data_IF_882280075113
#
_entry.id   IF_882280075113
#
_cell.length_a   1.000
_cell.length_b   1.000
_cell.length_c   1.000
_cell.angle_alpha   90.00
_cell.angle_beta   90.00
_cell.angle_gamma   90.00
#
_symmetry.space_group_name_H-M   'P 1'
#
loop_
_entity.id
_entity.type
_entity.pdbx_description
1 polymer ?
#
# COMPACT_ATOMS: atom_id res chain seq x y z
N UNK A 1 -3.44 -56.41 23.78
CA UNK A 1 -3.44 -54.66 24.73
C UNK A 1 -2.49 -53.79 23.99
N UNK A 2 -2.21 -54.00 22.48
CA UNK A 2 -0.85 -53.04 21.83
C UNK A 2 -1.05 -52.11 20.67
N UNK A 3 -2.45 -51.82 20.55
CA UNK A 3 -3.09 -51.34 19.22
C UNK A 3 -2.81 -49.47 19.45
N UNK A 4 -3.15 -49.24 20.90
CA UNK A 4 -3.58 -47.52 21.33
C UNK A 4 -2.47 -46.74 21.20
N UNK A 5 -1.37 -47.55 20.86
CA UNK A 5 0.06 -46.30 21.27
C UNK A 5 0.64 -45.93 19.86
N UNK A 6 0.43 -46.78 18.57
CA UNK A 6 0.89 -46.09 17.28
C UNK A 6 0.32 -45.56 16.66
N UNK A 7 -1.51 -45.22 17.03
CA UNK A 7 -2.31 -44.36 16.65
C UNK A 7 -1.93 -42.94 16.91
N UNK A 8 -1.68 -42.84 18.36
CA UNK A 8 -0.62 -41.47 19.18
C UNK A 8 0.28 -40.70 18.64
N UNK A 9 1.06 -41.49 18.18
CA UNK A 9 2.15 -41.09 17.25
C UNK A 9 2.19 -40.47 16.08
N UNK A 10 1.08 -41.09 15.40
CA UNK A 10 0.96 -40.72 14.02
C UNK A 10 0.12 -39.48 13.90
N UNK A 11 -0.48 -39.45 15.08
CA UNK A 11 -1.65 -37.66 15.47
C UNK A 11 -0.72 -36.88 15.69
N UNK A 12 0.26 -36.90 16.96
CA UNK A 12 1.25 -35.86 17.27
C UNK A 12 2.02 -35.48 15.52
N UNK A 13 2.62 -36.69 15.35
CA UNK A 13 3.50 -36.44 14.14
C UNK A 13 2.76 -35.18 13.34
N UNK A 14 1.66 -35.25 12.75
CA UNK A 14 0.67 -34.23 11.83
C UNK A 14 0.69 -33.36 12.49
N UNK A 15 -0.02 -32.74 13.74
CA UNK A 15 -0.12 -31.96 14.63
C UNK A 15 1.36 -30.65 14.27
N UNK A 16 2.75 -31.34 14.60
CA UNK A 16 3.87 -31.12 14.44
C UNK A 16 3.84 -30.36 12.95
N UNK A 17 3.68 -31.17 12.01
CA UNK A 17 3.85 -30.62 10.72
C UNK A 17 3.23 -29.51 10.17
N UNK A 18 1.69 -29.24 11.07
CA UNK A 18 0.90 -28.56 10.23
C UNK A 18 1.04 -27.10 11.39
N UNK A 19 2.07 -27.23 12.60
CA UNK A 19 2.49 -26.09 13.16
C UNK A 19 3.86 -25.64 12.84
N UNK A 20 4.46 -26.27 11.78
CA UNK A 20 5.92 -26.12 11.19
C UNK A 20 5.48 -24.91 10.00
N UNK A 21 4.21 -25.36 8.88
CA UNK A 21 3.72 -24.76 8.06
C UNK A 21 3.00 -23.28 7.93
N UNK A 22 2.84 -23.06 9.31
CA UNK A 22 2.55 -21.61 9.96
C UNK A 22 3.65 -20.53 10.09
N UNK A 23 4.94 -21.21 10.44
CA UNK A 23 6.07 -20.05 10.23
C UNK A 23 6.44 -19.99 9.01
N UNK A 24 5.59 -19.59 8.02
CA UNK A 24 6.27 -18.83 6.47
C UNK A 24 7.03 -17.51 6.91
N UNK A 25 8.20 -17.81 6.38
CA UNK A 25 9.57 -16.11 6.80
C UNK A 25 8.39 -15.44 6.18
N UNK A 26 8.68 -14.22 7.05
CA UNK A 26 8.43 -12.69 6.68
C UNK A 26 8.99 -12.35 5.67
N UNK A 27 8.47 -12.20 4.64
CA UNK A 27 9.61 -11.77 3.66
C UNK A 27 9.89 -10.63 4.08
N UNK A 28 11.01 -10.40 4.15
CA UNK A 28 12.07 -8.81 4.50
C UNK A 28 10.82 -8.05 3.40
N UNK A 29 10.38 -7.25 4.14
CA UNK A 29 9.42 -5.81 3.59
C UNK A 29 11.04 -4.92 3.43
N UNK A 30 10.96 -5.01 1.59
CA UNK A 30 12.38 -4.07 1.42
C UNK A 30 11.65 -2.77 1.62
N UNK A 31 12.49 -2.30 2.71
CA UNK A 31 12.11 -0.99 2.63
C UNK A 31 12.77 -0.04 1.56
N UNK A 32 11.77 1.26 0.77
CA UNK A 32 12.00 2.01 0.14
C UNK A 32 11.70 3.57 0.04
N UNK A 33 13.44 4.02 0.21
CA UNK A 33 13.09 5.50 0.65
C UNK A 33 12.96 6.61 -1.14
N UNK A 34 11.15 6.96 -0.94
CA UNK A 34 11.67 8.05 -1.77
C UNK A 34 12.76 9.06 -1.72
N UNK A 35 12.84 9.84 -2.98
CA UNK A 35 13.27 11.78 -2.76
C UNK A 35 13.20 12.60 -3.36
N UNK A 36 13.33 13.01 -3.47
CA UNK A 36 13.17 14.32 -4.66
C UNK A 36 14.13 14.70 -5.59
N UNK A 37 13.19 14.39 -6.96
CA UNK A 37 13.66 14.41 -8.31
C UNK A 37 13.89 13.07 -8.66
N UNK A 38 13.73 12.06 -7.42
CA UNK A 38 14.30 10.36 -8.07
C UNK A 38 13.08 10.25 -9.03
N UNK A 39 13.52 8.96 -9.34
CA UNK A 39 13.34 8.03 -10.99
C UNK A 39 11.19 8.44 -10.53
N UNK A 40 10.75 7.91 -9.69
CA UNK A 40 9.53 7.57 -9.31
C UNK A 40 8.74 9.34 -8.84
N UNK A 41 9.57 10.17 -8.90
CA UNK A 41 8.63 11.51 -9.11
C UNK A 41 8.21 11.92 -10.37
N UNK A 42 6.81 11.90 -10.07
CA UNK A 42 6.07 12.41 -11.02
C UNK A 42 5.65 14.06 -11.31
N UNK A 43 5.71 14.20 -10.17
CA UNK A 43 6.06 16.28 -10.54
C UNK A 43 5.51 17.05 -8.87
N UNK A 44 5.73 18.05 -9.08
CA UNK A 44 5.25 18.39 -7.44
C UNK A 44 4.20 20.16 -7.80
N UNK A 45 3.66 20.68 -7.14
CA UNK A 45 2.66 21.65 -7.29
C UNK A 45 3.21 23.01 -6.07
N UNK A 46 3.27 23.91 -6.80
CA UNK A 46 3.45 25.09 -6.11
C UNK A 46 2.44 26.43 -5.96
N UNK A 47 2.07 26.99 -5.40
CA UNK A 47 2.75 27.26 -3.30
C UNK A 47 2.02 26.00 -2.76
N UNK A 48 1.52 25.46 -3.10
CA UNK A 48 1.02 24.00 -2.64
C UNK A 48 -0.51 23.96 -1.60
N UNK A 49 -0.92 23.20 -1.86
CA UNK A 49 -1.96 22.82 -1.26
C UNK A 49 -2.43 23.45 -0.15
N UNK A 50 -3.42 24.26 1.01
CA UNK A 50 -3.73 23.80 1.88
C UNK A 50 -4.22 23.35 2.73
N UNK A 51 -3.98 22.82 4.29
CA UNK A 51 -4.05 21.39 4.92
C UNK A 51 -5.89 21.37 4.64
N UNK A 52 -6.67 21.66 4.15
CA UNK A 52 -8.05 21.56 4.32
C UNK A 52 -8.00 21.13 2.95
N UNK A 53 -7.55 20.97 1.71
CA UNK A 53 -8.17 20.20 0.16
C UNK A 53 -8.54 18.82 0.54
N UNK A 54 -9.58 18.56 -0.10
CA UNK A 54 -10.33 17.48 -0.04
C UNK A 54 -9.99 16.56 -1.13
N UNK A 55 -10.01 15.08 -0.65
CA UNK A 55 -9.39 14.59 -1.70
C UNK A 55 -9.72 14.45 -3.20
N UNK A 56 -10.93 14.98 -3.02
CA UNK A 56 -11.22 15.03 -4.99
C UNK A 56 -10.22 16.09 -5.85
N UNK A 57 -9.81 17.33 -4.61
CA UNK A 57 -9.32 18.07 -5.63
C UNK A 57 -7.72 17.60 -5.35
N UNK A 58 -7.36 16.92 -4.18
CA UNK A 58 -5.43 16.34 -4.41
C UNK A 58 -5.71 15.18 -5.57
N UNK A 59 -6.84 14.24 -5.86
CA UNK A 59 -6.96 13.76 -7.19
C UNK A 59 -6.78 14.39 -8.70
N UNK A 60 -7.46 15.79 -8.89
CA UNK A 60 -7.87 16.58 -9.37
C UNK A 60 -6.08 16.70 -9.84
N UNK A 61 -5.26 17.46 -8.95
CA UNK A 61 -4.09 18.01 -9.62
C UNK A 61 -3.32 16.28 -9.86
N UNK A 62 -3.47 15.57 -9.39
CA UNK A 62 -2.61 14.29 -8.99
C UNK A 62 -2.76 14.03 -10.82
N UNK A 63 -4.20 14.09 -11.66
CA UNK A 63 -4.53 13.67 -12.43
C UNK A 63 -4.26 14.59 -13.77
N UNK A 64 -3.94 16.22 -13.45
CA UNK A 64 -3.79 17.05 -14.17
C UNK A 64 -2.05 16.66 -14.45
N UNK A 65 -1.19 16.61 -13.62
CA UNK A 65 0.27 15.98 -13.71
C UNK A 65 0.38 14.71 -14.56
N UNK A 66 -0.43 14.24 -14.88
CA UNK A 66 -0.26 12.97 -15.44
C UNK A 66 -0.54 13.12 -16.70
N UNK A 67 -1.66 14.09 -16.93
CA UNK A 67 -2.19 14.44 -18.57
C UNK A 67 -0.66 15.37 -19.02
N UNK A 68 0.04 16.33 -18.39
CA UNK A 68 1.01 17.13 -18.64
C UNK A 68 2.03 16.34 -19.60
N UNK A 69 2.89 17.23 -20.47
CA UNK A 69 3.88 16.53 -20.82
C UNK A 69 5.21 16.50 -19.91
N UNK A 70 6.24 15.67 -20.48
CA UNK A 70 7.43 15.30 -20.01
C UNK A 70 8.26 16.65 -19.54
N UNK A 71 8.50 16.99 -18.27
CA UNK A 71 9.34 18.39 -18.21
C UNK A 71 8.21 19.94 -18.18
N UNK A 72 7.35 19.63 -18.44
CA UNK A 72 6.13 20.87 -18.82
C UNK A 72 6.18 21.26 -17.32
N UNK A 73 5.91 22.99 -17.53
CA UNK A 73 5.37 23.72 -16.53
C UNK A 73 3.87 24.26 -17.00
N UNK A 74 3.35 24.04 -16.04
CA UNK A 74 1.50 24.45 -16.02
C UNK A 74 0.69 25.17 -15.02
N UNK A 75 -0.04 26.51 -15.33
CA UNK A 75 -0.82 26.92 -14.15
C UNK A 75 -2.28 27.00 -14.08
N UNK A 76 -2.87 26.22 -13.76
CA UNK A 76 -4.19 25.78 -13.53
C UNK A 76 -4.93 25.88 -11.92
N UNK A 77 -6.09 26.11 -11.92
CA UNK A 77 -6.74 26.48 -10.59
C UNK A 77 -6.12 26.80 -9.56
N UNK A 78 -5.12 28.46 -9.80
CA UNK A 78 -4.05 28.91 -8.89
C UNK A 78 -2.42 28.06 -8.43
N UNK A 79 -2.67 27.29 -9.21
CA UNK A 79 -0.99 26.78 -8.51
C UNK A 79 -0.42 25.97 -9.97
N UNK A 80 0.65 26.47 -9.72
CA UNK A 80 1.76 25.73 -10.59
C UNK A 80 2.51 24.28 -10.89
N UNK A 81 2.43 23.81 -11.55
CA UNK A 81 2.22 22.61 -11.96
C UNK A 81 4.08 22.36 -12.58
N UNK A 82 4.51 21.33 -12.03
CA UNK A 82 6.15 21.02 -12.35
C UNK A 82 5.97 19.39 -12.57
N UNK A 83 5.59 18.92 -14.21
CA UNK A 83 5.75 17.77 -14.54
C UNK A 83 7.63 17.39 -14.33
N UNK A 84 7.98 15.89 -13.69
CA UNK A 84 8.72 15.48 -13.85
C UNK A 84 9.72 15.10 -15.25
N UNK A 85 10.82 14.93 -16.00
CA UNK A 85 11.08 14.11 -17.16
C UNK A 85 10.86 12.96 -16.85
N UNK A 86 10.41 12.11 -15.53
CA UNK A 86 10.53 11.15 -15.74
C UNK A 86 8.95 9.98 -16.33
N UNK A 87 9.77 9.22 -17.69
CA UNK A 87 8.67 8.47 -18.26
C UNK A 87 8.06 7.35 -17.42
N UNK A 88 6.83 6.86 -17.60
CA UNK A 88 6.26 6.23 -16.85
C UNK A 88 5.46 5.35 -17.98
N UNK A 89 5.34 3.75 -17.95
CA UNK A 89 4.67 2.73 -18.94
C UNK A 89 3.04 3.18 -18.78
N UNK A 90 2.18 3.63 -17.93
CA UNK A 90 0.98 3.52 -17.73
C UNK A 90 0.55 4.38 -16.39
N UNK A 91 -0.07 5.31 -16.77
CA UNK A 91 -0.29 6.27 -15.58
C UNK A 91 -2.11 6.10 -15.57
N UNK A 92 -2.28 5.29 -14.83
CA UNK A 92 -4.33 5.31 -14.49
C UNK A 92 -4.45 6.30 -13.92
N UNK A 93 -5.61 7.07 -14.14
CA UNK A 93 -6.44 8.03 -13.38
C UNK A 93 -6.24 8.04 -11.79
N UNK A 94 -5.89 8.88 -10.70
CA UNK A 94 -6.59 8.85 -9.66
C UNK A 94 -7.51 9.03 -8.83
N UNK A 95 -8.15 8.16 -8.00
CA UNK A 95 -9.44 8.52 -7.94
C UNK A 95 -9.68 7.53 -6.55
N UNK A 96 -9.17 7.17 -5.99
CA UNK A 96 -9.48 6.29 -4.66
C UNK A 96 -8.34 7.07 -3.58
N UNK A 97 -8.76 7.30 -2.80
CA UNK A 97 -7.50 8.08 -2.02
C UNK A 97 -8.06 7.53 -0.19
N UNK A 98 -6.63 7.38 0.35
CA UNK A 98 -6.47 6.94 1.62
C UNK A 98 -5.57 8.18 2.37
N UNK A 99 -5.93 8.38 3.24
CA UNK A 99 -5.31 10.04 4.09
C UNK A 99 -4.24 9.56 5.03
N UNK A 100 -3.09 9.76 5.45
CA UNK A 100 -2.35 9.61 6.77
C UNK A 100 -1.14 10.76 7.54
N UNK A 101 -0.53 10.10 8.17
CA UNK A 101 0.42 11.28 9.05
C UNK A 101 1.63 9.75 8.82
N UNK A 102 3.26 10.63 9.52
CA UNK A 102 4.21 10.34 9.39
C UNK A 102 4.86 9.90 8.55
N UNK A 103 6.19 8.92 8.15
CA UNK A 103 6.77 8.81 7.10
C UNK A 103 7.00 8.03 6.83
N UNK A 104 6.40 6.87 7.01
CA UNK A 104 6.38 5.82 6.89
C UNK A 104 5.21 4.59 6.48
N UNK A 105 4.81 4.22 5.37
CA UNK A 105 3.81 3.66 4.78
C UNK A 105 4.35 2.10 4.30
N UNK A 106 3.50 1.28 4.55
CA UNK A 106 3.10 -0.38 4.07
C UNK A 106 2.21 -0.13 3.23
N UNK A 107 2.89 -0.30 1.84
CA UNK A 107 1.89 -0.62 0.95
C UNK A 107 1.54 -1.91 0.50
N UNK A 108 1.93 -2.74 1.31
CA UNK A 108 1.66 -4.69 1.36
C UNK A 108 2.09 -4.94 0.05
N UNK A 109 1.47 -5.01 -0.91
CA UNK A 109 1.28 -5.61 -2.49
C UNK A 109 1.61 -4.34 -3.47
N UNK A 110 2.50 -4.73 -4.55
CA UNK A 110 2.53 -3.66 -5.75
C UNK A 110 1.13 -3.61 -6.27
N UNK A 111 0.73 -2.45 -6.72
CA UNK A 111 -0.30 -2.15 -7.48
C UNK A 111 -2.14 -1.87 -6.60
N UNK A 112 -1.80 -1.70 -5.32
CA UNK A 112 -2.91 -1.29 -4.73
C UNK A 112 -2.80 -0.22 -4.37
N UNK A 113 -1.75 0.71 -4.92
CA UNK A 113 -1.51 2.35 -4.97
C UNK A 113 -0.82 2.47 -5.41
N UNK A 114 -1.19 3.99 -6.74
CA UNK A 114 -0.30 3.88 -7.87
C UNK A 114 0.37 5.39 -7.41
N UNK A 115 -0.07 6.10 -7.27
CA UNK A 115 -0.32 7.30 -6.85
C UNK A 115 0.40 7.92 -5.04
N UNK A 116 1.84 8.57 -4.54
CA UNK A 116 1.54 9.41 -3.37
C UNK A 116 1.61 10.90 -3.53
N UNK A 117 0.84 11.23 -3.25
CA UNK A 117 0.94 12.85 -2.72
C UNK A 117 1.14 13.39 -1.32
N UNK A 118 2.58 13.70 -1.13
CA UNK A 118 2.45 14.28 -0.05
C UNK A 118 2.91 16.13 0.21
N UNK A 119 2.30 16.36 1.40
CA UNK A 119 1.98 17.99 1.57
C UNK A 119 3.09 18.33 2.21
N UNK A 120 3.82 19.16 2.13
CA UNK A 120 4.87 19.88 3.04
C UNK A 120 4.41 21.49 3.14
N UNK A 121 4.70 21.72 4.96
CA UNK A 121 4.22 23.21 5.41
C UNK A 121 4.82 24.36 4.52
N UNK A 122 4.18 25.15 4.23
CA UNK A 122 4.55 26.83 3.35
C UNK A 122 5.34 26.31 2.04
N UNK A 123 5.36 24.92 1.73
CA UNK A 123 6.66 24.61 0.38
C UNK A 123 5.50 24.49 -0.78
N UNK A 124 5.00 23.39 -0.71
CA UNK A 124 3.78 22.70 -1.40
C UNK A 124 3.54 21.24 -1.54
N UNK A 125 3.40 20.38 -2.67
CA UNK A 125 3.08 18.76 -2.18
C UNK A 125 4.09 18.18 -3.55
N UNK A 126 4.38 17.02 -3.33
CA UNK A 126 5.39 16.43 -4.00
C UNK A 126 4.21 15.72 -4.43
N UNK A 127 4.61 14.62 -5.39
CA UNK A 127 3.65 13.58 -6.50
C UNK A 127 4.92 12.26 -6.98
N UNK A 128 3.81 11.24 -6.23
CA UNK A 128 5.41 10.02 -6.45
C UNK A 128 4.43 9.13 -7.07
N UNK A 129 4.64 8.44 -8.31
CA UNK A 129 4.31 7.34 -8.93
C UNK A 129 5.18 5.90 -7.72
N UNK A 130 4.00 5.35 -7.65
CA UNK A 130 4.75 4.09 -6.51
C UNK A 130 3.94 2.60 -7.09
N UNK A 131 3.00 2.59 -8.26
CA UNK A 131 2.40 1.75 -8.60
C UNK A 131 2.95 0.42 -8.97
N UNK A 132 4.70 0.73 -8.76
CA UNK A 132 5.81 -0.57 -9.14
C UNK A 132 6.53 -0.69 -8.24
N UNK A 133 5.88 -0.55 -6.68
CA UNK A 133 6.49 -0.54 -5.42
C UNK A 133 6.06 -1.48 -4.21
N UNK A 134 6.31 -1.89 -4.10
CA UNK A 134 5.52 -2.66 -2.63
C UNK A 134 6.54 -3.04 -1.50
N UNK A 135 5.52 -3.22 0.12
CA UNK A 135 6.37 -3.21 1.27
C UNK A 135 6.35 -1.86 1.62
N UNK A 136 7.28 -1.22 2.66
CA UNK A 136 7.75 -0.07 3.38
C UNK A 136 8.10 0.97 2.33
N UNK A 137 7.51 2.01 2.30
CA UNK A 137 8.08 3.27 1.47
C UNK A 137 8.34 4.38 3.18
N UNK A 138 9.22 5.08 2.72
CA UNK A 138 9.84 6.13 3.66
C UNK A 138 9.55 7.32 2.66
N UNK A 139 8.95 8.20 3.24
CA UNK A 139 8.84 9.65 2.86
C UNK A 139 9.80 10.63 3.26
N UNK A 140 10.42 11.62 2.05
CA UNK A 140 11.17 12.65 2.48
C UNK A 140 10.58 13.41 3.61
N UNK A 141 11.47 13.70 4.87
CA UNK A 141 10.55 14.40 6.44
C UNK A 141 10.69 15.98 5.73
N UNK A 142 11.86 16.73 4.95
CA UNK A 142 11.72 17.83 4.25
C UNK A 142 11.56 17.46 2.34
N UNK A 143 11.06 18.63 2.23
CA UNK A 143 11.58 18.99 0.65
C UNK A 143 11.30 20.93 0.60
N UNK A 144 12.80 21.11 0.38
CA UNK A 144 13.06 22.27 0.39
C UNK A 144 13.21 23.38 1.13
N UNK A 145 13.48 22.14 2.81
CA UNK A 145 13.87 22.85 3.63
C UNK A 145 12.19 22.98 4.55
N UNK A 146 11.14 22.55 4.02
CA UNK A 146 9.63 22.53 4.85
C UNK A 146 9.51 21.12 5.06
N UNK A 147 8.66 21.05 6.17
CA UNK A 147 8.55 19.91 7.10
C UNK A 147 6.90 18.96 6.25
N UNK A 148 7.37 17.58 5.95
CA UNK A 148 6.24 16.82 5.85
C UNK A 148 4.96 17.24 6.59
N UNK A 149 3.65 17.79 6.30
CA UNK A 149 2.92 17.49 7.41
C UNK A 149 1.54 16.43 7.06
N UNK A 150 1.29 16.21 6.13
CA UNK A 150 0.71 14.56 5.76
C UNK A 150 0.74 14.04 4.34
N UNK A 151 0.41 12.99 4.34
CA UNK A 151 -0.10 12.06 2.68
C UNK A 151 -1.13 11.47 2.37
N UNK A 152 -1.44 11.19 1.04
CA UNK A 152 -2.45 10.71 0.66
C UNK A 152 -2.29 9.77 -0.71
N UNK A 153 -2.52 8.57 -0.50
CA UNK A 153 -2.75 7.69 -1.51
C UNK A 153 -3.43 7.29 -2.41
N UNK A 154 -3.13 6.94 -4.15
CA UNK A 154 -4.31 7.17 -4.74
C UNK A 154 -3.90 6.04 -5.07
N UNK A 155 -5.42 4.96 -5.62
CA UNK A 155 -5.35 3.90 -6.24
C UNK A 155 -5.86 3.70 -7.45
N UNK A 156 -5.99 2.53 -8.17
CA UNK A 156 -7.00 2.18 -9.36
C UNK A 156 -8.45 2.35 -8.09
N UNK A 157 -9.40 2.54 -9.12
CA UNK A 157 -10.75 2.48 -8.97
C UNK A 157 -11.37 1.47 -8.28
N UNK A 158 -10.78 0.46 -7.25
CA UNK A 158 -11.19 -0.26 -6.59
C UNK A 158 -10.12 -0.84 -6.02
N UNK A 159 -9.68 -0.55 -4.83
CA UNK A 159 -9.50 -0.81 -3.83
C UNK A 159 -10.26 -1.20 -3.04
N UNK A 160 -10.10 -3.08 -3.27
CA UNK A 160 -12.26 -3.81 -3.09
C UNK A 160 -11.06 -3.93 -1.44
N UNK A 161 -12.12 -3.67 -0.24
CA UNK A 161 -11.95 -3.85 0.88
C UNK A 161 -10.94 -5.64 1.01
N UNK A 162 -10.02 -5.69 1.71
CA UNK A 162 -9.67 -7.13 1.64
C UNK A 162 -10.76 -7.58 1.95
N UNK A 163 -10.56 -8.51 0.37
CA UNK A 163 -11.41 -9.65 0.89
C UNK A 163 -11.88 -10.61 1.73
N UNK A 164 -12.70 -10.29 2.78
CA UNK A 164 -12.82 -11.35 3.72
C UNK A 164 -12.78 -12.76 3.20
N UNK A 165 -12.27 -13.07 1.91
CA UNK A 165 -11.93 -14.28 1.44
C UNK A 165 -11.40 -15.33 3.09
N UNK A 166 -10.14 -14.84 2.62
CA UNK A 166 -8.87 -15.72 3.55
C UNK A 166 -9.67 -15.71 5.07
N UNK A 167 -10.25 -14.71 5.72
CA UNK A 167 -10.87 -14.72 6.84
C UNK A 167 -11.53 -15.99 6.91
N UNK A 168 -12.57 -15.56 5.96
CA UNK A 168 -14.22 -16.85 5.78
C UNK A 168 -13.36 -18.06 5.05
N UNK A 169 -12.00 -18.37 4.62
CA UNK A 169 -11.65 -19.83 4.26
C UNK A 169 -10.81 -19.80 5.49
N UNK A 170 -10.17 -19.65 6.27
CA UNK A 170 -9.49 -20.00 7.60
C UNK A 170 -10.89 -19.97 8.48
N UNK A 171 -12.25 -19.81 8.49
CA UNK A 171 -13.16 -19.59 9.70
C UNK A 171 -13.80 -21.11 8.88
N UNK A 172 -13.90 -21.29 7.29
CA UNK A 172 -14.30 -22.46 6.90
C UNK A 172 -13.45 -23.44 7.29
N UNK A 173 -11.54 -23.50 6.96
CA UNK A 173 -11.23 -24.78 7.54
C UNK A 173 -10.91 -25.18 9.24
N UNK A 174 -11.17 -24.12 9.82
CA UNK A 174 -11.61 -24.14 11.33
C UNK A 174 -12.34 -24.99 11.71
N UNK A 175 -13.92 -24.91 11.22
CA UNK A 175 -15.06 -25.61 11.72
C UNK A 175 -14.93 -27.02 11.24
N UNK A 176 -14.10 -27.15 9.84
CA UNK A 176 -13.78 -28.43 9.40
C UNK A 176 -13.39 -29.08 9.96
N UNK A 177 -12.17 -28.69 10.78
CA UNK A 177 -11.55 -29.35 11.65
C UNK A 177 -12.22 -29.67 12.86
N UNK A 178 -12.43 -28.81 13.69
CA UNK A 178 -14.00 -28.95 14.64
C UNK A 178 -14.88 -30.18 14.65
N UNK A 179 -15.38 -30.18 13.45
CA UNK A 179 -16.56 -30.86 12.93
C UNK A 179 -15.81 -32.25 12.83
N UNK A 180 -14.41 -32.23 12.39
CA UNK A 180 -13.86 -34.05 11.88
C UNK A 180 -13.45 -34.27 13.33
N UNK A 181 -12.55 -33.55 14.43
CA UNK A 181 -12.18 -33.82 15.90
C UNK A 181 -13.50 -34.83 16.49
N UNK A 182 -14.81 -33.60 16.31
CA UNK A 182 -15.89 -33.78 17.21
C UNK A 182 -16.47 -35.84 16.98
N UNK A 183 -16.27 -36.08 15.77
CA UNK A 183 -16.68 -37.18 15.12
C UNK A 183 -15.91 -38.54 15.71
N UNK A 184 -14.58 -37.78 15.95
CA UNK A 184 -13.47 -39.12 16.68
C UNK A 184 -13.67 -39.31 17.93
N UNK A 185 -14.33 -38.07 18.31
CA UNK A 185 -14.31 -38.35 20.42
C UNK A 185 -15.16 -38.79 20.62
N UNK A 186 -16.46 -39.02 19.78
CA UNK A 186 -17.75 -39.30 19.84
C UNK A 186 -17.92 -40.80 19.60
N UNK A 187 -17.01 -42.02 18.98
CA UNK A 187 -17.16 -43.09 18.96
C UNK A 187 -15.73 -43.51 19.83
#
# INVERSE_FOLDING_TARGET
MQSNAVSRHKFLLLCMAFCGAMLAPSHDANAFALGIGDSHQLGFLWPGIQRKTDNQNKATYVNHLIGMTLGAIDVANGEVYFRSNHGFKSLPAAVSAVNGGGRTINLRSSGVYTYLFATYNGYGSEVWYIGNLSGIITIPFLAAGHYLTGWTLFGPRSIGVPDGGITVMLLGVALGVLALARRFLMR
#
